data_IF_820125177249
#
_entry.id   IF_820125177249
#
_cell.length_a   1.000
_cell.length_b   1.000
_cell.length_c   1.000
_cell.angle_alpha   90.00
_cell.angle_beta   90.00
_cell.angle_gamma   90.00
#
_symmetry.space_group_name_H-M   'P 1'
#
loop_
_entity.id
_entity.type
_entity.pdbx_description
1 polymer ?
#
# COMPACT_ATOMS: atom_id res chain seq x y z
N UNK A 1 13.58 14.62 15.83
CA UNK A 1 14.58 13.48 16.07
C UNK A 1 15.58 14.28 16.88
N UNK A 2 16.42 13.68 17.61
CA UNK A 2 17.71 14.06 18.39
C UNK A 2 18.98 13.97 17.50
N UNK A 3 19.81 15.19 17.68
CA UNK A 3 20.69 15.29 16.59
C UNK A 3 22.20 14.63 17.20
N UNK A 4 22.46 13.84 16.42
CA UNK A 4 23.82 12.70 17.06
C UNK A 4 25.06 13.00 16.42
N UNK A 5 25.87 13.67 17.10
CA UNK A 5 27.12 13.61 15.86
C UNK A 5 28.48 12.16 16.02
N UNK A 6 28.81 12.29 15.15
CA UNK A 6 29.83 10.79 14.67
C UNK A 6 30.64 10.11 16.34
N UNK A 7 30.04 9.02 16.34
CA UNK A 7 30.87 9.03 17.58
C UNK A 7 30.23 8.85 18.66
N UNK A 8 29.44 9.96 19.02
CA UNK A 8 28.92 10.39 19.98
C UNK A 8 27.83 9.28 20.65
N UNK A 9 28.38 9.24 22.18
CA UNK A 9 26.93 8.22 23.34
C UNK A 9 25.30 9.13 23.10
N UNK A 10 25.36 10.32 23.71
CA UNK A 10 24.49 11.05 23.79
C UNK A 10 24.16 11.89 22.52
N UNK A 11 23.05 12.42 22.51
CA UNK A 11 22.73 13.25 21.39
C UNK A 11 22.80 14.79 22.49
N UNK A 12 23.19 15.74 20.93
CA UNK A 12 23.69 17.12 21.01
C UNK A 12 22.66 17.61 21.64
N UNK A 13 22.23 19.03 22.94
CA UNK A 13 21.30 19.92 23.21
C UNK A 13 20.28 20.34 22.27
N UNK A 14 19.05 20.17 22.07
CA UNK A 14 18.27 20.57 20.81
C UNK A 14 18.76 21.98 20.56
N UNK A 15 18.50 22.45 19.19
CA UNK A 15 19.03 23.79 18.90
C UNK A 15 20.12 23.47 17.97
N UNK A 16 20.84 22.74 19.01
CA UNK A 16 22.58 22.93 18.57
C UNK A 16 22.66 22.59 17.44
N UNK A 17 23.42 23.21 16.08
CA UNK A 17 23.85 23.03 14.96
C UNK A 17 25.17 21.67 14.33
N UNK A 18 25.07 20.97 14.40
CA UNK A 18 25.74 19.94 14.01
C UNK A 18 25.59 19.95 12.42
N UNK A 19 27.33 20.22 11.55
CA UNK A 19 27.44 20.08 10.46
C UNK A 19 27.15 18.81 9.53
N UNK A 20 26.73 18.91 8.66
CA UNK A 20 26.14 17.66 7.84
C UNK A 20 26.90 16.74 7.95
N UNK A 21 28.78 17.38 7.46
CA UNK A 21 29.67 15.85 7.49
C UNK A 21 29.93 15.01 9.21
N UNK A 22 29.59 15.93 10.26
CA UNK A 22 29.50 15.75 11.32
C UNK A 22 28.80 14.72 12.09
N UNK A 23 27.33 15.00 11.11
CA UNK A 23 26.71 14.19 11.75
C UNK A 23 26.40 13.11 11.61
N UNK A 24 26.19 11.75 12.99
CA UNK A 24 25.43 10.41 12.77
C UNK A 24 24.25 9.95 11.89
N UNK A 25 24.20 10.30 10.43
CA UNK A 25 23.09 10.04 10.13
C UNK A 25 22.15 9.26 10.37
N UNK A 26 22.52 7.85 10.92
CA UNK A 26 21.69 6.81 11.63
C UNK A 26 21.09 7.50 12.54
N UNK A 27 21.74 7.96 13.39
CA UNK A 27 21.15 8.10 15.19
C UNK A 27 20.61 9.45 14.82
N UNK A 28 20.71 10.27 13.88
CA UNK A 28 19.98 11.38 13.89
C UNK A 28 18.50 11.40 13.09
N UNK A 29 18.27 10.20 12.06
CA UNK A 29 16.97 10.34 11.52
C UNK A 29 16.23 9.10 12.15
N UNK A 30 14.91 9.05 11.09
CA UNK A 30 14.25 8.00 11.21
C UNK A 30 14.71 6.65 11.05
N UNK A 31 16.04 6.42 10.88
CA UNK A 31 16.65 5.25 10.12
C UNK A 31 17.07 4.51 11.53
N UNK A 32 17.48 5.47 12.89
CA UNK A 32 17.52 4.51 14.28
C UNK A 32 16.18 4.07 14.66
N UNK A 33 15.15 4.30 13.84
CA UNK A 33 13.65 3.50 14.03
C UNK A 33 13.84 2.72 13.50
N UNK A 34 14.51 1.70 12.54
CA UNK A 34 14.18 0.57 12.03
C UNK A 34 14.74 -0.62 12.66
N UNK A 35 13.61 -2.00 12.64
CA UNK A 35 14.14 -2.67 13.27
C UNK A 35 15.31 -3.27 12.29
N UNK A 36 16.15 -4.43 12.98
CA UNK A 36 17.51 -5.31 11.98
C UNK A 36 16.33 -6.32 11.39
N UNK A 37 15.32 -6.11 10.49
CA UNK A 37 14.65 -7.04 9.78
C UNK A 37 14.67 -7.09 8.46
N UNK A 38 14.62 -7.85 7.49
CA UNK A 38 13.60 -7.80 6.20
C UNK A 38 12.88 -6.17 5.78
N UNK A 39 13.31 -6.08 4.93
CA UNK A 39 12.84 -4.66 4.08
C UNK A 39 12.13 -4.96 2.79
N UNK A 40 10.67 -4.23 2.68
CA UNK A 40 9.99 -4.52 1.33
C UNK A 40 10.42 -3.26 0.53
N UNK A 41 10.44 -2.83 -0.77
CA UNK A 41 11.18 -2.12 -1.71
C UNK A 41 10.36 -2.12 -2.73
N UNK A 42 9.09 -0.96 -2.99
CA UNK A 42 7.92 -1.00 -4.54
C UNK A 42 8.81 0.35 -4.97
N UNK A 43 8.63 -0.06 -6.36
CA UNK A 43 8.56 1.36 -7.11
C UNK A 43 6.71 1.10 -7.84
N UNK A 44 6.19 2.83 -8.21
CA UNK A 44 5.51 2.76 -9.16
C UNK A 44 5.80 4.45 -10.22
N UNK A 45 7.21 3.67 -10.75
CA UNK A 45 7.74 4.48 -11.82
C UNK A 45 8.27 5.94 -11.45
N UNK A 46 7.50 6.09 -10.49
CA UNK A 46 7.68 8.04 -10.24
C UNK A 46 8.82 8.02 -9.42
N UNK A 47 8.25 6.92 -7.92
CA UNK A 47 8.89 6.76 -6.69
C UNK A 47 9.35 5.55 -6.34
N UNK A 48 10.56 5.57 -5.34
CA UNK A 48 10.94 4.41 -4.73
C UNK A 48 10.22 4.69 -3.46
N UNK A 49 9.65 3.34 -2.95
CA UNK A 49 8.81 2.94 -1.73
C UNK A 49 9.91 2.15 -0.86
N UNK A 50 10.28 2.54 0.54
CA UNK A 50 11.30 1.92 1.03
C UNK A 50 10.36 1.17 2.84
N UNK A 51 9.39 0.60 2.71
CA UNK A 51 8.72 -0.02 3.78
C UNK A 51 9.54 -0.84 5.02
N UNK A 52 9.79 -0.31 5.72
CA UNK A 52 10.30 -0.93 6.98
C UNK A 52 9.55 -1.12 8.33
N UNK A 53 10.23 -1.92 9.18
CA UNK A 53 9.29 -1.88 10.66
C UNK A 53 9.95 -1.08 11.72
N UNK A 54 9.49 -0.73 12.20
CA UNK A 54 10.23 -0.12 13.47
C UNK A 54 10.03 -1.01 14.47
N UNK A 55 11.39 -0.80 15.29
CA UNK A 55 11.91 -0.76 16.34
C UNK A 55 10.86 -0.90 17.71
N UNK A 56 10.68 -2.00 18.27
CA UNK A 56 9.60 -2.00 19.81
C UNK A 56 10.37 -1.52 20.45
N UNK A 57 10.53 0.02 20.44
CA UNK A 57 11.27 0.85 21.00
C UNK A 57 9.78 2.16 21.80
N UNK A 58 9.24 1.53 22.57
CA UNK A 58 7.71 3.10 23.15
C UNK A 58 8.56 4.14 23.63
N UNK A 59 10.25 4.45 24.11
CA UNK A 59 10.73 5.44 24.44
C UNK A 59 10.42 7.49 23.33
N UNK A 60 9.83 6.61 21.46
CA UNK A 60 9.98 7.43 20.67
C UNK A 60 8.45 8.12 20.18
N UNK A 61 6.94 7.21 20.83
CA UNK A 61 5.93 7.39 20.41
C UNK A 61 5.75 6.84 19.27
N UNK A 62 6.75 6.11 18.66
CA UNK A 62 6.06 5.23 17.94
C UNK A 62 5.67 3.74 18.51
N UNK A 63 4.65 3.34 17.69
CA UNK A 63 4.25 2.20 18.62
C UNK A 63 5.40 0.79 17.90
N UNK A 64 5.34 0.08 18.94
CA UNK A 64 6.41 -1.34 18.72
C UNK A 64 6.02 -1.73 17.46
N UNK A 65 6.65 -2.68 16.93
CA UNK A 65 6.36 -3.28 15.38
C UNK A 65 5.62 -2.46 14.57
N UNK A 66 5.87 -1.42 14.01
CA UNK A 66 4.72 -0.73 13.21
C UNK A 66 5.56 -0.34 11.95
N UNK A 67 4.73 0.13 10.58
CA UNK A 67 5.04 -0.25 9.33
C UNK A 67 5.37 1.25 9.09
N UNK A 68 6.69 1.62 8.98
CA UNK A 68 7.43 2.80 8.22
C UNK A 68 7.40 2.44 6.54
N UNK A 69 7.39 4.06 6.27
CA UNK A 69 7.23 4.45 5.00
C UNK A 69 8.34 5.28 4.44
N UNK A 70 9.16 5.27 3.85
CA UNK A 70 10.26 6.67 2.74
C UNK A 70 10.00 6.81 1.53
N UNK A 71 9.91 7.46 0.92
CA UNK A 71 9.37 8.13 -0.37
C UNK A 71 10.89 8.31 -1.14
N UNK A 72 11.80 7.84 -2.21
CA UNK A 72 12.62 8.77 -3.20
C UNK A 72 12.41 8.61 -4.63
N UNK A 73 13.20 9.40 -4.74
CA UNK A 73 13.03 9.35 -6.00
C UNK A 73 14.70 9.15 -6.87
N UNK A 74 14.23 8.32 -7.85
CA UNK A 74 15.84 7.41 -8.87
C UNK A 74 16.23 9.21 -9.45
N UNK A 75 17.43 9.31 -8.96
CA UNK A 75 18.12 10.22 -10.32
C UNK A 75 18.96 9.88 -10.61
N UNK A 76 19.41 9.06 -11.96
CA UNK A 76 20.48 8.61 -12.42
C UNK A 76 20.77 7.24 -11.51
N UNK A 77 21.74 7.33 -10.99
CA UNK A 77 21.95 6.03 -10.82
C UNK A 77 21.95 6.09 -8.71
N UNK A 78 21.61 7.25 -8.45
CA UNK A 78 21.21 7.80 -6.94
C UNK A 78 19.84 7.85 -6.52
N UNK A 79 19.48 7.30 -5.46
CA UNK A 79 18.50 6.96 -4.59
C UNK A 79 17.89 8.44 -4.03
N UNK A 80 17.65 9.47 -4.25
CA UNK A 80 17.15 10.49 -3.34
C UNK A 80 16.32 10.84 -2.26
N UNK A 81 16.14 10.76 -1.11
CA UNK A 81 14.94 11.39 -0.34
C UNK A 81 14.36 12.21 -0.91
N UNK A 82 13.08 12.16 -0.86
CA UNK A 82 11.63 12.68 -1.63
C UNK A 82 11.23 14.40 -0.84
N UNK A 83 12.27 14.96 -1.54
CA UNK A 83 11.85 16.81 -1.43
C UNK A 83 10.35 16.88 -1.54
N UNK A 84 10.16 18.27 -0.91
CA UNK A 84 8.44 18.79 -1.02
C UNK A 84 8.89 20.24 -0.84
N UNK A 85 7.66 20.97 -0.88
CA UNK A 85 7.24 22.63 -1.05
C UNK A 85 6.74 22.85 0.41
N UNK A 86 7.34 23.45 1.01
CA UNK A 86 6.58 24.40 2.27
C UNK A 86 6.69 25.51 2.17
N UNK A 87 6.12 26.19 3.12
CA UNK A 87 6.11 27.71 3.83
C UNK A 87 7.80 28.02 4.35
N UNK A 88 8.66 28.86 3.93
CA UNK A 88 10.02 28.74 4.20
C UNK A 88 10.10 29.68 5.50
N UNK A 89 9.49 30.06 6.07
CA UNK A 89 9.83 30.54 7.53
C UNK A 89 9.07 29.87 8.07
N UNK A 90 7.93 29.33 8.75
CA UNK A 90 6.74 28.38 9.53
C UNK A 90 7.27 26.98 8.91
N UNK A 91 8.18 26.35 8.52
CA UNK A 91 8.60 25.35 7.88
C UNK A 91 7.28 24.16 7.49
N UNK A 92 6.06 24.76 7.48
CA UNK A 92 4.82 24.06 7.46
C UNK A 92 4.20 23.63 6.06
N UNK A 93 3.85 22.67 5.89
CA UNK A 93 2.94 22.21 4.71
C UNK A 93 2.20 23.08 4.00
N UNK A 94 1.18 23.51 4.85
CA UNK A 94 -0.10 24.14 4.44
C UNK A 94 -0.57 25.53 5.05
N UNK A 95 0.31 25.64 6.51
CA UNK A 95 0.06 26.97 7.17
C UNK A 95 1.24 28.29 7.07
N UNK A 96 1.13 29.34 6.76
CA UNK A 96 2.17 30.29 7.04
C UNK A 96 2.41 31.04 7.76
N UNK A 97 3.43 31.28 8.00
CA UNK A 97 3.86 32.34 9.45
C UNK A 97 2.76 33.59 9.50
N UNK A 98 3.07 34.28 8.16
CA UNK A 98 2.92 35.68 7.88
C UNK A 98 2.69 35.56 6.38
N UNK A 99 1.87 36.61 5.72
CA UNK A 99 1.60 37.07 4.63
C UNK A 99 2.75 36.79 3.24
N UNK A 100 4.15 37.28 4.04
CA UNK A 100 5.49 37.17 3.80
C UNK A 100 5.39 35.84 3.93
N UNK A 101 5.03 34.50 3.93
CA UNK A 101 5.97 33.69 4.31
C UNK A 101 5.46 32.82 2.89
N UNK A 102 6.46 32.64 2.41
CA UNK A 102 6.61 31.99 0.35
C UNK A 102 6.85 30.83 0.93
N UNK A 103 6.19 30.13 -0.19
CA UNK A 103 6.17 28.71 -0.31
C UNK A 103 7.74 28.11 -0.88
N UNK A 104 8.84 27.27 -0.75
CA UNK A 104 10.22 26.97 -1.27
C UNK A 104 10.06 25.46 -0.87
N UNK A 105 11.23 24.99 -1.83
CA UNK A 105 11.55 23.64 -1.48
C UNK A 105 12.96 23.75 -0.40
N UNK A 106 13.26 24.70 0.22
CA UNK A 106 14.28 24.56 1.40
C UNK A 106 13.66 26.31 2.38
N UNK A 107 14.28 25.98 3.82
CA UNK A 107 14.19 26.91 4.65
C UNK A 107 14.91 28.10 4.48
N UNK A 108 14.40 29.72 5.28
CA UNK A 108 14.88 30.80 5.60
C UNK A 108 16.69 30.55 5.59
N UNK A 109 17.03 29.32 6.07
CA UNK A 109 18.55 28.51 6.26
C UNK A 109 19.03 28.20 4.98
N UNK A 110 18.97 27.87 4.49
CA UNK A 110 18.82 26.95 2.96
C UNK A 110 18.81 25.98 3.02
N UNK A 111 18.16 25.07 4.21
CA UNK A 111 17.36 24.18 4.44
C UNK A 111 17.20 22.87 3.70
N UNK A 112 17.36 21.90 3.06
CA UNK A 112 15.83 21.56 2.69
C UNK A 112 15.14 20.34 2.71
N UNK A 113 13.53 21.18 2.85
CA UNK A 113 12.09 20.40 3.26
C UNK A 113 12.59 18.92 2.26
N UNK A 114 12.62 17.41 3.28
CA UNK A 114 12.30 16.72 2.92
C UNK A 114 11.41 15.98 3.54
N UNK A 115 10.23 15.29 2.28
CA UNK A 115 9.04 14.44 2.92
C UNK A 115 9.59 13.79 4.46
N UNK A 116 8.46 13.41 5.37
CA UNK A 116 8.85 13.44 6.61
C UNK A 116 8.34 11.14 6.24
N UNK A 117 8.94 10.68 7.02
CA UNK A 117 8.72 9.40 6.89
C UNK A 117 7.21 9.33 7.20
N UNK A 118 6.53 8.18 6.72
CA UNK A 118 5.22 8.00 7.23
C UNK A 118 4.93 7.02 8.02
N UNK A 119 4.08 6.73 9.39
CA UNK A 119 4.06 5.94 9.65
C UNK A 119 2.88 5.59 9.97
N UNK A 120 2.36 3.87 9.34
CA UNK A 120 1.04 3.33 9.11
C UNK A 120 0.63 2.60 10.63
N UNK A 121 0.24 3.84 11.39
CA UNK A 121 -0.39 3.09 12.36
C UNK A 121 -1.14 2.13 12.88
N UNK A 122 -1.92 1.65 12.18
CA UNK A 122 -2.99 0.41 11.98
C UNK A 122 -2.32 -0.73 11.72
N UNK A 123 -1.14 -1.26 10.82
CA UNK A 123 -0.12 -2.22 10.80
C UNK A 123 0.77 -2.15 11.86
N UNK A 124 0.25 -3.29 12.92
CA UNK A 124 0.97 -2.96 13.92
C UNK A 124 1.11 -4.42 14.08
N UNK A 125 2.05 -4.56 14.86
CA UNK A 125 3.11 -6.32 15.63
C UNK A 125 3.63 -6.63 14.65
N UNK A 126 4.07 -5.87 13.61
CA UNK A 126 5.24 -6.78 13.14
C UNK A 126 5.93 -7.39 13.26
N UNK A 127 6.54 -8.48 13.56
CA UNK A 127 7.11 -9.36 13.53
C UNK A 127 8.70 -9.98 12.75
N UNK A 128 9.94 -9.38 12.81
CA UNK A 128 11.04 -10.20 12.00
C UNK A 128 10.68 -9.65 10.60
N UNK A 129 9.83 -8.35 9.93
CA UNK A 129 10.28 -7.97 8.54
C UNK A 129 9.15 -8.69 7.66
N UNK A 130 8.54 -9.55 8.65
CA UNK A 130 7.30 -11.07 7.60
C UNK A 130 6.14 -9.62 7.36
N UNK A 131 6.60 -8.99 5.82
CA UNK A 131 5.34 -8.18 5.63
C UNK A 131 5.79 -8.43 3.65
N UNK A 132 4.48 -8.47 2.86
CA UNK A 132 4.66 -8.26 1.62
C UNK A 132 4.20 -6.67 1.51
N UNK A 133 4.14 -6.09 -0.05
CA UNK A 133 3.59 -4.87 0.03
C UNK A 133 3.09 -5.10 -1.84
N UNK A 134 2.59 -4.78 -2.37
CA UNK A 134 2.17 -4.84 -3.38
C UNK A 134 1.14 -3.69 -3.82
N UNK A 135 1.65 -3.33 -5.34
CA UNK A 135 0.78 -1.88 -5.95
C UNK A 135 -0.18 -2.40 -6.62
N UNK A 136 -1.13 -2.53 -6.72
CA UNK A 136 -2.36 -3.75 -7.75
C UNK A 136 -2.80 -2.30 -8.72
N UNK A 137 -3.20 -2.97 -9.65
CA UNK A 137 -4.03 -1.99 -10.46
C UNK A 137 -5.35 -2.06 -10.26
N UNK A 138 -6.33 -1.16 -10.92
CA UNK A 138 -7.67 -1.51 -10.56
C UNK A 138 -8.62 -1.00 -11.99
N UNK A 139 -9.70 -1.62 -11.80
CA UNK A 139 -10.56 -1.37 -13.17
C UNK A 139 -10.60 0.23 -13.13
N UNK A 140 -10.36 1.10 -13.10
CA UNK A 140 -10.36 2.21 -12.94
C UNK A 140 -8.56 3.02 -13.63
N UNK A 141 -8.82 3.37 -14.81
CA UNK A 141 -7.56 3.58 -15.54
C UNK A 141 -7.29 4.67 -14.68
N UNK A 142 -5.66 3.99 -14.35
CA UNK A 142 -4.41 4.61 -13.78
C UNK A 142 -4.71 4.98 -12.32
N UNK A 143 -6.30 3.89 -11.73
CA UNK A 143 -6.03 4.12 -10.42
C UNK A 143 -5.62 2.91 -9.89
N UNK A 144 -4.95 2.63 -8.54
CA UNK A 144 -3.96 1.51 -8.44
C UNK A 144 -4.28 1.72 -6.47
N UNK A 145 -3.65 0.69 -5.94
CA UNK A 145 -4.21 0.39 -4.70
C UNK A 145 -2.97 -0.37 -4.11
N UNK A 146 -2.58 0.42 -2.61
CA UNK A 146 -1.63 -0.55 -1.68
C UNK A 146 -2.20 -1.86 -1.25
N UNK A 147 -1.55 -2.96 -1.84
CA UNK A 147 -1.98 -4.23 -1.30
C UNK A 147 -0.91 -4.84 0.05
N UNK A 148 -1.30 -4.69 1.07
CA UNK A 148 -0.43 -5.37 2.37
C UNK A 148 -0.81 -6.35 3.02
N UNK A 149 0.20 -7.45 2.80
CA UNK A 149 0.16 -8.28 3.73
C UNK A 149 1.15 -8.63 4.66
N UNK A 150 0.99 -8.56 6.12
CA UNK A 150 1.69 -8.27 7.73
C UNK A 150 1.04 -9.26 8.74
N UNK A 151 2.53 -10.45 8.90
CA UNK A 151 2.35 -11.11 9.72
C UNK A 151 2.62 -10.28 11.41
N UNK A 152 0.77 -10.71 12.31
CA UNK A 152 0.65 -10.09 13.43
C UNK A 152 0.80 -11.04 14.23
N UNK A 153 2.23 -11.03 14.99
CA UNK A 153 2.80 -11.71 16.16
C UNK A 153 1.95 -11.88 17.50
N UNK A 154 0.92 -10.98 17.86
CA UNK A 154 -0.13 -11.16 18.85
C UNK A 154 -1.09 -12.21 18.78
N UNK A 155 -1.91 -12.28 16.97
CA UNK A 155 -2.40 -13.26 16.55
C UNK A 155 -1.82 -14.41 16.49
N UNK A 156 -0.90 -14.11 15.64
CA UNK A 156 -0.38 -15.56 14.71
C UNK A 156 -0.82 -15.74 13.18
N UNK A 157 -1.71 -14.56 12.79
CA UNK A 157 -2.12 -14.64 11.76
C UNK A 157 -1.59 -13.25 10.53
N UNK A 158 -2.09 -13.79 9.07
CA UNK A 158 -1.44 -12.45 8.10
C UNK A 158 -2.59 -11.48 8.33
N UNK A 159 -2.48 -10.76 8.26
CA UNK A 159 -3.22 -9.73 8.26
C UNK A 159 -3.54 -8.75 6.65
N UNK A 160 -4.26 -8.82 6.22
CA UNK A 160 -4.51 -8.08 4.91
C UNK A 160 -5.10 -6.59 4.48
N UNK A 161 -4.77 -5.83 4.29
CA UNK A 161 -4.75 -4.26 4.05
C UNK A 161 -4.45 -3.72 2.38
N UNK A 162 -5.56 -3.44 2.63
CA UNK A 162 -5.71 -2.89 1.00
C UNK A 162 -6.48 -1.49 1.35
N UNK A 163 -5.40 -0.47 0.44
CA UNK A 163 -5.50 0.71 0.55
C UNK A 163 -5.62 1.60 -1.10
N UNK A 164 -6.28 2.41 -0.54
CA UNK A 164 -6.37 3.89 -2.06
C UNK A 164 -4.76 4.32 -2.18
N UNK A 165 -4.21 4.27 -3.37
CA UNK A 165 -3.23 5.22 -3.63
C UNK A 165 -3.82 6.33 -3.85
N UNK A 166 -3.04 7.59 -3.00
CA UNK A 166 -3.58 8.80 -3.47
C UNK A 166 -2.63 9.55 -4.81
N UNK A 167 -3.77 10.57 -5.25
CA UNK A 167 -2.69 11.10 -6.60
C UNK A 167 -1.35 11.67 -6.49
N UNK A 168 -0.89 11.68 -5.64
CA UNK A 168 0.55 12.00 -4.88
C UNK A 168 1.33 10.84 -4.74
N UNK A 169 0.81 9.82 -5.10
CA UNK A 169 1.75 8.28 -4.36
C UNK A 169 1.44 7.93 -3.08
N UNK A 170 0.96 8.58 -2.02
CA UNK A 170 0.77 8.03 -0.70
C UNK A 170 -0.21 6.82 -0.68
N UNK A 171 -0.78 7.39 0.82
CA UNK A 171 -1.75 6.54 0.89
C UNK A 171 -2.95 7.71 1.66
N UNK A 172 -4.06 7.15 1.09
CA UNK A 172 -5.91 7.58 0.99
C UNK A 172 -6.33 6.88 2.14
N UNK A 173 -6.14 7.13 3.55
CA UNK A 173 -6.74 6.45 4.12
C UNK A 173 -8.04 6.25 4.86
N UNK A 174 -8.78 7.15 3.79
CA UNK A 174 -10.26 7.63 3.81
C UNK A 174 -10.99 7.28 2.96
N UNK A 175 -10.51 6.36 2.06
CA UNK A 175 -10.78 6.47 0.62
C UNK A 175 -11.66 7.63 -0.12
N UNK A 176 -12.11 7.13 -0.93
CA UNK A 176 -12.40 8.18 -2.06
C UNK A 176 -13.86 7.77 -2.00
N UNK A 177 -15.05 8.82 -1.88
CA UNK A 177 -16.57 8.29 -2.44
C UNK A 177 -16.53 8.07 -3.45
N UNK A 178 -17.55 7.33 -4.03
CA UNK A 178 -17.56 6.45 -4.95
C UNK A 178 -19.34 6.82 -5.69
N UNK A 179 -19.23 7.49 -6.98
CA UNK A 179 -21.06 7.47 -7.41
C UNK A 179 -21.34 6.28 -8.15
N UNK A 180 -22.59 6.30 -8.90
CA UNK A 180 -23.49 5.26 -9.87
C UNK A 180 -24.36 6.59 -10.09
N UNK A 181 -25.34 5.92 -11.40
CA UNK A 181 -26.32 6.69 -11.64
C UNK A 181 -27.89 5.57 -11.13
N UNK A 182 -28.98 6.39 -10.79
CA UNK A 182 -30.03 5.57 -10.15
C UNK A 182 -30.44 4.77 -11.47
N UNK A 183 -29.98 5.14 -12.40
CA UNK A 183 -30.51 4.35 -13.76
C UNK A 183 -29.43 3.94 -14.42
N UNK A 184 -28.37 4.10 -14.21
CA UNK A 184 -27.14 3.12 -14.66
C UNK A 184 -26.20 2.95 -13.39
N UNK A 185 -27.19 1.56 -13.28
CA UNK A 185 -25.91 0.66 -11.93
C UNK A 185 -24.86 0.68 -12.57
N UNK A 186 -24.32 0.17 -13.27
CA UNK A 186 -23.12 0.05 -14.04
C UNK A 186 -22.27 1.11 -14.19
N UNK A 187 -22.86 2.41 -14.15
CA UNK A 187 -22.02 3.99 -14.15
C UNK A 187 -21.20 3.97 -12.64
N UNK A 188 -19.76 3.99 -13.15
CA UNK A 188 -19.08 4.23 -11.75
C UNK A 188 -18.31 5.23 -11.99
N UNK A 189 -18.64 5.97 -11.13
CA UNK A 189 -17.50 7.18 -10.81
C UNK A 189 -16.88 7.84 -9.39
N UNK A 190 -15.29 8.54 -9.66
CA UNK A 190 -14.91 9.13 -8.35
C UNK A 190 -15.31 10.25 -8.19
N UNK A 191 -15.92 11.22 -9.10
CA UNK A 191 -16.41 12.47 -8.76
C UNK A 191 -17.95 12.63 -8.55
N UNK A 192 -18.40 12.77 -8.51
CA UNK A 192 -19.61 14.47 -8.25
C UNK A 192 -19.72 14.33 -9.85
N UNK A 193 -21.05 14.87 -10.36
CA UNK A 193 -21.75 15.59 -11.56
C UNK A 193 -22.78 15.04 -12.50
N UNK A 194 -23.04 15.27 -13.41
CA UNK A 194 -24.06 14.46 -14.11
C UNK A 194 -23.72 12.85 -14.82
N UNK A 195 -24.40 11.85 -14.90
CA UNK A 195 -24.39 10.81 -15.25
C UNK A 195 -23.97 10.84 -16.66
N UNK A 196 -23.09 10.05 -17.59
CA UNK A 196 -22.12 10.45 -18.89
C UNK A 196 -23.30 9.49 -19.62
N UNK A 197 -23.69 8.50 -19.38
CA UNK A 197 -24.56 7.73 -20.24
C UNK A 197 -26.22 8.22 -20.83
N UNK A 198 -26.11 7.94 -21.83
CA UNK A 198 -27.92 8.45 -22.78
C UNK A 198 -29.14 7.92 -21.81
N UNK A 199 -30.09 8.52 -21.89
CA UNK A 199 -31.19 8.07 -21.23
C UNK A 199 -31.81 6.65 -21.37
N UNK A 200 -31.79 6.14 -20.77
CA UNK A 200 -33.04 4.84 -20.99
C UNK A 200 -34.12 4.91 -21.48
N UNK A 201 -34.76 5.77 -21.65
CA UNK A 201 -36.02 6.36 -22.52
C UNK A 201 -36.12 7.00 -23.42
N UNK A 202 -34.83 7.38 -23.88
CA UNK A 202 -34.40 8.07 -25.04
C UNK A 202 -32.80 8.49 -25.68
N UNK A 203 -32.22 7.55 -26.06
CA UNK A 203 -31.09 7.66 -26.37
C UNK A 203 -30.31 8.63 -26.97
N UNK A 204 -30.87 9.76 -27.12
CA UNK A 204 -30.68 10.71 -28.41
C UNK A 204 -30.61 12.11 -26.89
N UNK A 205 -30.82 11.61 -25.78
CA UNK A 205 -30.80 12.62 -24.71
C UNK A 205 -29.74 12.19 -23.98
N UNK A 206 -28.98 13.18 -22.88
CA UNK A 206 -28.36 12.38 -21.79
C UNK A 206 -29.24 12.28 -20.47
N UNK A 207 -28.76 11.39 -19.83
CA UNK A 207 -29.32 10.47 -18.23
C UNK A 207 -30.03 12.09 -17.80
N UNK A 208 -30.89 11.88 -17.43
CA UNK A 208 -31.07 12.95 -16.82
C UNK A 208 -30.83 13.31 -14.96
N UNK A 209 -30.34 11.96 -14.62
CA UNK A 209 -30.07 11.85 -13.24
C UNK A 209 -28.39 12.68 -13.02
N UNK A 210 -28.09 12.89 -11.74
CA UNK A 210 -26.91 13.33 -11.17
C UNK A 210 -26.42 11.96 -10.68
N UNK A 211 -25.49 11.86 -10.47
CA UNK A 211 -24.72 10.60 -9.94
C UNK A 211 -24.53 10.97 -8.51
N UNK A 212 -25.32 9.76 -7.62
CA UNK A 212 -25.38 9.42 -6.64
C UNK A 212 -24.33 8.63 -5.65
N UNK A 213 -24.79 9.06 -4.59
CA UNK A 213 -22.98 8.21 -3.66
C UNK A 213 -23.27 6.88 -3.57
N UNK A 214 -22.19 6.14 -3.68
CA UNK A 214 -22.63 4.23 -3.11
C UNK A 214 -22.57 4.74 -2.01
N UNK A 215 -23.02 4.71 -0.89
CA UNK A 215 -23.52 4.40 0.39
C UNK A 215 -22.59 2.76 0.68
N UNK A 216 -21.84 2.43 1.36
CA UNK A 216 -21.61 1.20 1.47
C UNK A 216 -22.33 0.79 2.75
N UNK A 217 -23.44 -0.05 2.90
CA UNK A 217 -24.07 0.07 4.49
C UNK A 217 -23.86 -1.32 5.31
N UNK A 218 -22.90 -1.65 4.81
CA UNK A 218 -22.27 -2.75 5.97
C UNK A 218 -20.66 -3.57 5.59
N UNK A 219 -20.00 -3.47 6.16
CA UNK A 219 -18.91 -4.86 6.55
C UNK A 219 -18.52 -5.65 4.94
N UNK A 220 -18.45 -5.48 3.77
CA UNK A 220 -17.68 -6.10 2.85
C UNK A 220 -16.31 -5.54 2.49
N UNK A 221 -15.39 -6.54 2.09
CA UNK A 221 -14.19 -6.26 0.96
C UNK A 221 -14.82 -5.01 -0.30
N UNK A 222 -14.68 -3.58 0.12
CA UNK A 222 -14.90 -2.67 -0.92
C UNK A 222 -14.39 -3.13 -1.85
N UNK A 223 -13.56 -4.12 -2.11
CA UNK A 223 -12.71 -4.33 -3.40
C UNK A 223 -12.40 -5.71 -3.23
N UNK A 224 -12.01 -6.51 -5.03
CA UNK A 224 -11.71 -7.46 -4.88
C UNK A 224 -11.26 -7.41 -6.02
N UNK A 225 -10.19 -9.00 -6.44
CA UNK A 225 -9.57 -8.82 -7.74
C UNK A 225 -10.64 -9.95 -8.66
N UNK A 226 -11.07 -8.82 -9.92
CA UNK A 226 -11.66 -10.00 -10.95
C UNK A 226 -11.03 -10.67 -12.11
N UNK A 227 -11.04 -11.89 -11.96
CA UNK A 227 -10.70 -12.57 -13.19
C UNK A 227 -11.67 -12.81 -14.11
N UNK A 228 -10.95 -12.47 -15.43
CA UNK A 228 -11.97 -12.92 -16.28
C UNK A 228 -11.89 -14.56 -16.90
N UNK A 229 -11.65 -14.89 -16.72
CA UNK A 229 -11.22 -16.68 -17.12
C UNK A 229 -10.43 -16.80 -17.94
N UNK A 230 -9.44 -16.40 -18.56
CA UNK A 230 -9.06 -16.15 -19.35
C UNK A 230 -7.47 -16.45 -19.63
N UNK A 231 -7.00 -15.22 -19.23
CA UNK A 231 -5.38 -15.02 -19.15
C UNK A 231 -4.99 -14.33 -17.90
N UNK A 232 -6.13 -14.21 -16.69
CA UNK A 232 -5.61 -13.27 -16.12
C UNK A 232 -5.36 -14.25 -14.60
N UNK A 233 -4.18 -14.04 -14.35
CA UNK A 233 -3.51 -14.60 -12.76
C UNK A 233 -2.55 -13.79 -12.43
N UNK A 234 -2.24 -14.18 -11.17
CA UNK A 234 -0.92 -13.47 -10.33
C UNK A 234 0.02 -14.89 -10.19
N UNK A 235 1.01 -14.48 -10.90
CA UNK A 235 2.29 -15.57 -10.56
C UNK A 235 2.78 -14.66 -9.15
N UNK A 236 3.17 -15.65 -8.44
CA UNK A 236 4.09 -15.48 -7.32
C UNK A 236 5.84 -15.70 -7.84
N UNK A 237 6.22 -15.28 -7.35
CA UNK A 237 7.88 -15.35 -8.45
C UNK A 237 8.89 -16.63 -7.19
N UNK A 238 7.75 -16.64 -6.19
CA UNK A 238 8.63 -17.66 -5.27
C UNK A 238 7.62 -19.21 -5.90
N UNK A 239 8.63 -20.20 -6.02
CA UNK A 239 7.60 -21.56 -6.06
C UNK A 239 7.40 -22.00 -4.66
N UNK A 240 5.87 -22.11 -4.68
CA UNK A 240 5.20 -22.33 -3.59
C UNK A 240 5.28 -24.04 -3.49
N UNK A 241 5.94 -24.13 -2.94
CA UNK A 241 6.92 -25.57 -3.35
C UNK A 241 6.15 -25.88 -1.33
N UNK A 242 5.18 -27.11 -1.91
CA UNK A 242 4.57 -27.45 -0.57
C UNK A 242 5.00 -28.57 0.47
N UNK A 243 6.30 -28.83 -0.02
CA UNK A 243 7.34 -29.75 0.49
C UNK A 243 8.03 -28.47 1.76
N UNK A 244 8.15 -27.03 1.81
CA UNK A 244 8.28 -26.62 3.14
C UNK A 244 8.11 -26.41 4.08
N UNK A 245 6.71 -26.38 4.14
CA UNK A 245 5.55 -26.24 5.61
C UNK A 245 5.11 -27.08 5.76
N UNK A 246 5.56 -27.92 7.19
CA UNK A 246 4.79 -28.87 7.57
C UNK A 246 3.02 -28.81 8.19
N UNK A 247 3.13 -27.57 7.82
CA UNK A 247 1.65 -26.89 7.76
C UNK A 247 1.35 -25.88 7.25
N UNK A 248 0.45 -25.84 6.67
CA UNK A 248 0.19 -24.38 5.68
C UNK A 248 -1.65 -24.10 6.02
N UNK A 249 -1.79 -22.51 6.17
CA UNK A 249 -3.16 -22.27 5.79
C UNK A 249 -3.22 -21.17 4.76
N UNK A 250 -4.33 -21.65 3.74
CA UNK A 250 -4.76 -20.94 2.96
C UNK A 250 -5.96 -20.38 2.80
N UNK A 251 -6.25 -18.95 2.89
CA UNK A 251 -7.39 -18.03 3.53
C UNK A 251 -7.31 -17.20 2.45
N UNK A 252 -8.63 -17.25 1.42
CA UNK A 252 -9.27 -16.14 0.37
C UNK A 252 -11.09 -15.94 0.82
N UNK A 253 -11.07 -15.01 -0.05
CA UNK A 253 -12.94 -15.11 -0.33
C UNK A 253 -13.05 -14.72 -2.08
N UNK A 254 -13.72 -15.19 -2.36
CA UNK A 254 -14.00 -15.30 -3.99
C UNK A 254 -15.56 -15.14 -3.74
N UNK A 255 -15.99 -15.10 -5.06
CA UNK A 255 -17.23 -14.53 -5.38
C UNK A 255 -17.05 -15.45 -7.22
N UNK A 256 -17.79 -16.47 -7.06
CA UNK A 256 -17.48 -16.63 -8.35
C UNK A 256 -18.86 -16.15 -9.57
N UNK A 257 -18.28 -15.30 -10.52
CA UNK A 257 -19.14 -15.00 -11.49
C UNK A 257 -20.66 -15.82 -12.38
N UNK A 258 -20.37 -17.15 -12.88
CA UNK A 258 -20.21 -17.93 -13.35
C UNK A 258 -19.69 -19.09 -13.02
N UNK A 259 -20.74 -20.78 -13.01
CA UNK A 259 -19.99 -22.12 -12.54
C UNK A 259 -19.66 -23.12 -13.54
N UNK A 260 -19.62 -22.51 -14.65
CA UNK A 260 -19.78 -23.21 -15.84
C UNK A 260 -18.69 -24.07 -16.73
N UNK A 261 -17.89 -24.24 -15.22
CA UNK A 261 -16.64 -25.34 -14.86
C UNK A 261 -15.50 -25.71 -13.80
N UNK A 262 -14.84 -26.68 -14.09
CA UNK A 262 -13.71 -26.54 -13.03
C UNK A 262 -12.63 -24.99 -12.96
N UNK A 263 -12.87 -23.75 -12.13
CA UNK A 263 -12.04 -22.78 -12.03
C UNK A 263 -10.87 -22.88 -11.25
N UNK A 264 -9.94 -22.40 -11.56
CA UNK A 264 -8.36 -22.53 -10.57
C UNK A 264 -8.19 -21.69 -9.80
N UNK A 265 -8.27 -21.68 -8.47
CA UNK A 265 -8.00 -20.16 -7.59
C UNK A 265 -6.80 -20.35 -7.41
N UNK A 266 -5.79 -21.67 -7.23
CA UNK A 266 -4.43 -21.51 -6.43
C UNK A 266 -3.88 -23.17 -7.44
N UNK A 267 -2.56 -22.46 -7.59
CA UNK A 267 -1.77 -23.79 -8.39
C UNK A 267 -0.33 -23.31 -8.35
N UNK A 268 0.29 -24.87 -8.21
CA UNK A 268 2.00 -24.85 -8.08
C UNK A 268 1.87 -24.54 -9.32
N UNK A 269 1.88 -25.01 -10.51
CA UNK A 269 2.33 -24.11 -11.69
C UNK A 269 1.45 -23.68 -12.31
N UNK A 270 1.78 -22.84 -13.64
CA UNK A 270 0.81 -22.31 -14.59
C UNK A 270 0.32 -23.09 -15.58
N UNK A 271 1.33 -24.36 -15.70
CA UNK A 271 0.73 -25.63 -16.94
C UNK A 271 0.24 -26.95 -16.44
N UNK A 272 0.48 -27.52 -15.08
CA UNK A 272 -0.10 -28.24 -14.24
C UNK A 272 -1.30 -27.73 -13.32
N UNK A 273 -2.47 -28.16 -13.26
CA UNK A 273 -3.66 -28.58 -12.12
C UNK A 273 -3.20 -29.31 -11.51
N UNK A 274 -1.60 -29.96 -11.03
CA UNK A 274 -1.20 -30.41 -9.60
C UNK A 274 -1.34 -29.65 -9.30
N UNK A 275 -1.44 -29.99 -7.81
CA UNK A 275 -1.40 -29.24 -6.16
C UNK A 275 -2.41 -28.10 -6.43
N UNK A 276 -3.64 -28.08 -6.98
CA UNK A 276 -4.47 -27.16 -6.83
C UNK A 276 -5.58 -26.56 -6.31
N UNK A 277 -5.96 -25.92 -5.63
CA UNK A 277 -7.47 -25.34 -5.33
C UNK A 277 -8.29 -24.86 -6.05
N UNK A 278 -9.74 -25.65 -6.80
CA UNK A 278 -10.71 -25.47 -7.43
C UNK A 278 -11.70 -25.43 -6.91
N UNK A 279 -12.58 -24.52 -8.15
CA UNK A 279 -14.09 -24.65 -7.85
C UNK A 279 -14.77 -25.40 -8.67
N UNK A 280 -15.37 -26.77 -8.96
CA UNK A 280 -16.33 -27.19 -9.43
C UNK A 280 -17.78 -26.24 -10.15
N UNK A 281 -17.95 -26.82 -11.28
CA UNK A 281 -19.34 -26.34 -11.91
C UNK A 281 -20.61 -26.54 -10.76
N UNK A 282 -20.51 -27.54 -9.69
CA UNK A 282 -21.66 -27.37 -8.76
C UNK A 282 -21.16 -26.65 -7.67
N UNK A 283 -20.47 -25.65 -7.59
CA UNK A 283 -19.74 -24.98 -6.50
C UNK A 283 -19.14 -25.79 -5.33
N UNK A 284 -18.85 -26.72 -5.46
CA UNK A 284 -17.63 -27.32 -4.33
C UNK A 284 -16.41 -26.95 -4.69
N UNK A 285 -16.03 -27.03 -3.28
CA UNK A 285 -14.49 -26.43 -3.28
C UNK A 285 -13.38 -27.84 -3.93
N UNK A 286 -12.68 -28.29 -4.48
CA UNK A 286 -11.77 -29.38 -4.19
C UNK A 286 -10.36 -28.94 -4.21
N UNK A 287 -9.96 -29.89 -3.34
CA UNK A 287 -8.17 -29.33 -3.09
C UNK A 287 -7.51 -30.79 -3.19
N UNK A 288 -6.11 -30.89 -3.69
CA UNK A 288 -5.70 -31.79 -4.21
C UNK A 288 -4.15 -31.51 -4.08
N UNK A 289 -3.41 -31.49 -3.56
CA UNK A 289 -1.96 -31.77 -3.43
C UNK A 289 -1.57 -33.32 -3.68
N UNK A 290 -1.06 -33.01 -4.74
CA UNK A 290 -0.12 -34.33 -5.41
C UNK A 290 1.36 -34.43 -4.74
N UNK A 291 1.53 -35.44 -3.62
CA UNK A 291 2.54 -35.31 -3.36
C UNK A 291 3.10 -36.01 -4.44
N UNK A 292 4.61 -35.26 -4.95
CA UNK A 292 5.30 -35.55 -5.86
C UNK A 292 5.36 -37.54 -5.26
N UNK A 293 5.52 -38.03 -6.76
CA UNK A 293 6.45 -39.26 -6.91
C UNK A 293 7.75 -39.30 -6.76
N UNK A 294 7.75 -39.90 -5.21
CA UNK A 294 9.13 -40.28 -5.47
C UNK A 294 10.25 -41.06 -6.23
N UNK A 295 11.15 -40.73 -6.64
CA UNK A 295 12.02 -41.15 -8.05
C UNK A 295 12.90 -40.69 -8.04
#
# INVERSE_FOLDING_TARGET
MPVYKKGASEPEPEGTRVKSAEKDLFRSTTASLTELAPIQVVSDHKFVYVFRQSQENEAVGMAAGTLLVDRFVLSGINLLPKREVRYQRSRNKFTPQSRKDGLGAKDMEQIPFYEPTQKLSFIRNLHQGRLAVLLLPTQVANVQRWQIFAFHNKTGMIDSFNIERSGDGLFNLKGSQRYTCPDHPEVFSLKDGPCPEPAKADPNQNCPYELIPILSKEGYAEWALQFDGSDDRIILEQDFTAENAAYQTIEFWLKPAHLDGPQTLLASSPEETAGAIAIESDGTLQYHFQSGTTR
#
